data_IF_973738889419
#
_entry.id   IF_973738889419
#
_cell.length_a   1.000
_cell.length_b   1.000
_cell.length_c   1.000
_cell.angle_alpha   90.00
_cell.angle_beta   90.00
_cell.angle_gamma   90.00
#
_symmetry.space_group_name_H-M   'P 1'
#
loop_
_entity.id
_entity.type
_entity.pdbx_description
1 polymer ?
#
# COMPACT_ATOMS: atom_id res chain seq x y z
N UNK A 1 -11.54 3.23 24.43
CA UNK A 1 -10.03 2.85 24.34
C UNK A 1 -9.10 3.91 23.11
N UNK A 2 -7.99 4.71 23.12
CA UNK A 2 -7.99 5.22 21.56
C UNK A 2 -7.06 4.40 20.99
N UNK A 3 -7.34 3.50 20.32
CA UNK A 3 -5.90 2.65 19.36
C UNK A 3 -6.23 2.83 18.00
N UNK A 4 -4.76 2.89 17.18
CA UNK A 4 -4.69 3.14 15.91
C UNK A 4 -3.09 3.29 15.99
N UNK A 5 -3.38 4.44 14.41
CA UNK A 5 -1.37 3.67 13.84
C UNK A 5 -0.78 4.96 14.57
N UNK A 6 0.21 4.21 15.61
CA UNK A 6 1.30 5.07 15.84
C UNK A 6 2.79 5.18 15.58
N UNK A 7 3.17 4.77 14.52
CA UNK A 7 3.85 4.86 13.68
C UNK A 7 3.53 3.96 12.43
N UNK A 8 4.21 5.02 11.07
CA UNK A 8 4.23 4.54 9.84
C UNK A 8 5.49 4.82 9.30
N UNK A 9 5.69 3.72 7.97
CA UNK A 9 7.49 3.82 7.26
C UNK A 9 7.06 3.51 5.83
N UNK A 10 7.10 3.87 4.81
CA UNK A 10 7.23 3.49 3.57
C UNK A 10 9.27 2.77 3.09
N UNK A 11 8.50 2.12 1.99
CA UNK A 11 10.07 1.29 1.72
C UNK A 11 9.71 1.29 -0.37
N UNK A 12 10.29 1.88 -0.81
CA UNK A 12 9.79 1.25 -2.48
C UNK A 12 11.66 1.21 -2.90
N UNK A 13 11.52 -0.11 -4.22
CA UNK A 13 13.09 -0.22 -4.50
C UNK A 13 13.50 0.85 -5.19
N UNK A 14 15.06 0.37 -5.07
CA UNK A 14 16.15 1.32 -5.60
C UNK A 14 15.72 2.58 -7.27
N UNK A 15 15.16 1.17 -7.93
CA UNK A 15 14.77 1.62 -9.73
C UNK A 15 13.56 2.40 -9.66
N UNK A 16 13.91 2.81 -10.79
CA UNK A 16 12.31 3.57 -11.48
C UNK A 16 12.40 4.01 -12.56
N UNK A 17 11.22 3.81 -13.31
CA UNK A 17 11.22 3.60 -14.71
C UNK A 17 10.22 5.35 -15.04
N UNK A 18 10.57 6.01 -15.86
CA UNK A 18 10.03 7.16 -16.06
C UNK A 18 9.04 6.93 -17.47
N UNK A 19 7.83 7.43 -17.03
CA UNK A 19 6.58 6.79 -17.89
C UNK A 19 6.16 7.56 -18.81
N UNK A 20 6.68 9.02 -19.22
CA UNK A 20 7.01 9.68 -20.69
C UNK A 20 8.08 8.84 -21.44
N UNK A 21 9.33 8.20 -20.85
CA UNK A 21 9.92 7.21 -21.25
C UNK A 21 9.66 5.94 -22.22
N UNK A 22 8.64 5.42 -21.14
CA UNK A 22 7.77 4.42 -21.36
C UNK A 22 6.94 4.15 -22.81
N UNK A 23 5.92 5.41 -22.31
CA UNK A 23 4.59 5.85 -23.27
C UNK A 23 5.43 5.81 -25.09
N UNK A 24 6.61 6.82 -24.88
CA UNK A 24 7.28 6.66 -26.41
C UNK A 24 7.73 5.01 -26.73
N UNK A 25 8.26 4.25 -25.97
CA UNK A 25 8.34 3.24 -26.49
C UNK A 25 7.75 2.07 -26.51
N UNK A 26 6.36 2.29 -26.00
CA UNK A 26 5.39 1.65 -26.57
C UNK A 26 4.44 1.99 -27.52
N UNK A 27 4.85 3.72 -28.42
CA UNK A 27 4.26 4.14 -29.37
C UNK A 27 2.83 5.11 -28.44
N UNK A 28 2.86 5.14 -27.68
CA UNK A 28 1.23 5.72 -26.93
C UNK A 28 1.66 7.39 -26.49
N UNK A 29 1.23 7.95 -26.80
CA UNK A 29 1.25 9.70 -26.43
C UNK A 29 1.44 9.84 -24.62
N UNK A 30 2.10 10.42 -24.29
CA UNK A 30 2.48 10.01 -22.73
C UNK A 30 1.53 10.96 -22.14
N UNK A 31 1.03 12.11 -22.59
CA UNK A 31 -0.40 12.53 -21.62
C UNK A 31 -1.58 11.34 -21.73
N UNK A 32 -1.38 10.20 -22.29
CA UNK A 32 -2.26 9.17 -21.70
C UNK A 32 -1.96 8.81 -20.17
N UNK A 33 -0.48 9.01 -19.99
CA UNK A 33 -0.05 8.04 -19.05
C UNK A 33 0.17 8.97 -17.67
N UNK A 34 0.56 10.35 -18.12
CA UNK A 34 1.02 11.86 -17.19
C UNK A 34 -0.20 12.24 -16.44
N UNK A 35 -1.22 12.63 -17.64
CA UNK A 35 -2.64 12.81 -17.88
C UNK A 35 -3.44 12.18 -17.37
N UNK A 36 -3.64 10.97 -18.69
CA UNK A 36 -4.88 10.38 -18.35
C UNK A 36 -5.20 9.53 -16.92
N UNK A 37 -4.19 9.02 -16.55
CA UNK A 37 -4.20 8.01 -15.72
C UNK A 37 -3.33 8.75 -14.39
N UNK A 38 -2.59 9.52 -14.38
CA UNK A 38 -2.16 10.47 -13.11
C UNK A 38 -1.15 9.77 -13.25
N UNK A 39 -0.27 8.58 -13.83
CA UNK A 39 1.04 8.44 -13.11
C UNK A 39 2.28 9.03 -14.12
N UNK A 40 3.49 9.39 -13.57
CA UNK A 40 4.94 10.19 -13.63
C UNK A 40 5.94 9.04 -13.49
N UNK A 41 5.64 8.02 -12.69
CA UNK A 41 7.00 6.95 -12.67
C UNK A 41 6.76 5.59 -12.08
N UNK A 42 7.00 4.54 -12.40
CA UNK A 42 7.13 3.49 -11.44
C UNK A 42 8.07 2.49 -11.01
N UNK A 43 8.24 2.32 -9.81
CA UNK A 43 8.95 1.51 -9.09
C UNK A 43 9.02 -0.04 -9.94
N UNK A 44 10.45 0.11 -10.30
CA UNK A 44 11.17 -0.91 -10.56
C UNK A 44 11.73 -2.17 -9.36
N UNK A 45 11.79 -3.08 -9.17
CA UNK A 45 12.19 -4.08 -8.61
C UNK A 45 13.35 -4.78 -9.22
N UNK A 46 14.68 -4.92 -8.09
CA UNK A 46 15.72 -5.65 -8.93
C UNK A 46 15.59 -7.01 -8.09
N UNK A 47 16.10 -8.17 -8.57
CA UNK A 47 16.56 -9.35 -8.18
C UNK A 47 16.57 -9.50 -6.77
N UNK A 48 17.72 -8.54 -5.97
CA UNK A 48 18.18 -8.59 -4.50
C UNK A 48 16.67 -8.56 -3.88
N UNK A 49 15.84 -7.94 -4.18
CA UNK A 49 14.39 -7.59 -3.53
C UNK A 49 13.23 -8.44 -3.85
N UNK A 50 12.31 -8.49 -3.07
CA UNK A 50 11.21 -9.14 -2.94
C UNK A 50 10.06 -8.60 -2.03
N UNK A 51 8.54 -8.84 -2.32
CA UNK A 51 7.60 -8.38 -0.58
C UNK A 51 8.56 -8.36 0.51
N UNK A 52 9.41 -9.86 1.31
CA UNK A 52 9.83 -10.00 2.63
C UNK A 52 10.63 -9.25 2.42
N UNK A 53 11.49 -8.84 1.66
CA UNK A 53 12.56 -7.72 2.04
C UNK A 53 12.14 -6.24 1.86
N UNK A 54 11.34 -6.07 1.07
CA UNK A 54 10.77 -4.42 1.40
C UNK A 54 9.85 -4.19 2.59
N UNK A 55 9.48 -5.12 2.71
CA UNK A 55 8.96 -5.12 4.16
C UNK A 55 9.22 -5.12 5.27
N UNK A 56 10.65 -6.00 5.56
CA UNK A 56 11.42 -5.57 6.87
C UNK A 56 11.96 -4.54 6.77
N UNK A 57 12.32 -3.74 5.21
CA UNK A 57 13.16 -2.82 5.19
C UNK A 57 12.54 -1.61 5.38
N UNK A 58 10.99 -1.35 5.08
CA UNK A 58 10.02 -0.64 5.25
C UNK A 58 10.06 -0.75 7.55
N UNK A 59 9.66 -2.33 7.61
CA UNK A 59 9.87 -1.89 9.00
C UNK A 59 10.65 -1.85 10.10
N UNK A 60 11.56 -1.89 10.01
CA UNK A 60 13.12 -1.51 9.86
C UNK A 60 13.14 0.10 10.86
N UNK A 61 12.46 0.65 9.83
CA UNK A 61 12.75 2.37 9.87
C UNK A 61 11.48 2.32 11.21
N UNK A 62 11.04 1.96 11.66
CA UNK A 62 9.87 2.15 12.66
C UNK A 62 9.88 1.18 14.08
N UNK A 63 10.56 0.17 13.92
CA UNK A 63 11.02 -0.74 14.73
C UNK A 63 12.43 -0.70 15.45
N UNK A 64 12.57 -0.30 16.69
CA UNK A 64 13.62 0.06 17.69
C UNK A 64 13.20 -1.45 18.32
N UNK A 65 14.77 -0.81 19.45
CA UNK A 65 14.79 -1.90 20.79
C UNK A 65 13.43 -2.06 21.45
N UNK A 66 13.23 -0.96 21.98
CA UNK A 66 11.61 -0.77 22.27
C UNK A 66 10.90 -1.43 21.78
N UNK A 67 10.29 -0.94 20.47
CA UNK A 67 9.52 -1.74 19.00
C UNK A 67 9.31 -3.67 19.65
N UNK A 68 10.60 -4.06 19.22
CA UNK A 68 10.72 -5.63 19.52
C UNK A 68 10.09 -6.27 20.76
N UNK A 69 10.46 -5.28 21.50
CA UNK A 69 10.22 -6.12 23.43
C UNK A 69 8.61 -5.72 23.51
N UNK A 70 7.46 -5.04 22.32
CA UNK A 70 6.20 -4.47 22.84
C UNK A 70 5.12 -5.44 21.41
N UNK A 71 6.16 -5.63 20.56
CA UNK A 71 5.45 -6.34 19.37
C UNK A 71 4.98 -7.33 20.00
N UNK A 72 3.44 -8.00 19.40
CA UNK A 72 3.30 -9.74 19.87
C UNK A 72 2.49 -10.19 18.47
N UNK A 73 2.41 -9.20 17.90
CA UNK A 73 2.08 -10.40 16.66
C UNK A 73 2.56 -9.12 15.09
N UNK A 74 2.92 -9.65 14.17
CA UNK A 74 2.98 -9.57 12.70
C UNK A 74 2.30 -9.78 11.81
N UNK A 75 1.43 -9.11 11.34
CA UNK A 75 0.11 -9.23 9.88
C UNK A 75 1.61 -8.68 8.95
N UNK A 76 1.36 -9.50 8.08
CA UNK A 76 1.93 -9.32 6.54
C UNK A 76 0.99 -9.71 5.51
N UNK A 77 0.41 -8.66 5.01
CA UNK A 77 -1.20 -8.58 4.22
C UNK A 77 -0.01 -8.35 2.31
N UNK A 78 0.07 -9.47 1.61
CA UNK A 78 0.37 -9.61 0.33
C UNK A 78 -0.60 -9.56 -0.66
N UNK A 79 -0.53 -10.04 -1.80
CA UNK A 79 -1.28 -10.60 -2.69
C UNK A 79 0.01 -11.19 -4.04
N UNK A 80 1.63 -11.09 -3.51
CA UNK A 80 2.35 -11.20 -4.34
C UNK A 80 3.53 -12.08 -3.03
N UNK A 81 2.86 -13.30 -2.99
CA UNK A 81 3.57 -14.18 -1.62
C UNK A 81 4.24 -14.97 -2.45
N UNK A 82 5.37 -15.44 -1.58
CA UNK A 82 6.59 -15.98 -2.11
C UNK A 82 6.48 -17.87 -1.79
N UNK A 83 5.15 -18.04 -1.01
CA UNK A 83 5.61 -19.48 -0.40
C UNK A 83 3.88 -19.42 -0.27
N UNK A 84 3.08 -20.95 -0.67
CA UNK A 84 1.78 -21.50 -0.64
C UNK A 84 1.30 -21.81 0.99
N UNK A 85 2.52 -21.83 2.03
CA UNK A 85 2.39 -22.62 3.30
C UNK A 85 3.17 -21.80 3.88
N UNK A 86 4.55 -21.35 3.86
CA UNK A 86 5.07 -20.65 5.14
C UNK A 86 4.83 -18.97 5.00
N UNK A 87 4.40 -18.47 5.88
CA UNK A 87 4.23 -17.00 5.85
C UNK A 87 5.52 -16.30 5.77
N UNK A 88 5.52 -15.29 4.82
CA UNK A 88 6.33 -13.71 4.23
C UNK A 88 6.77 -13.34 6.23
N UNK A 89 5.87 -13.11 6.95
CA UNK A 89 6.05 -12.86 8.32
C UNK A 89 6.95 -13.48 9.37
N UNK A 90 7.40 -14.36 8.76
CA UNK A 90 8.01 -15.48 9.59
C UNK A 90 9.70 -15.08 9.43
N UNK A 91 9.86 -14.72 8.05
CA UNK A 91 10.96 -14.16 7.25
C UNK A 91 11.49 -12.85 8.08
N UNK A 92 10.64 -11.95 7.81
CA UNK A 92 10.31 -10.66 8.56
C UNK A 92 10.60 -10.90 10.13
N UNK A 93 10.05 -11.67 10.97
CA UNK A 93 10.40 -11.43 12.45
C UNK A 93 11.64 -11.86 12.81
N UNK A 94 12.51 -13.07 11.91
CA UNK A 94 13.72 -13.58 11.75
C UNK A 94 15.02 -12.06 11.33
N UNK A 95 14.58 -11.28 10.25
CA UNK A 95 14.97 -10.39 9.66
C UNK A 95 15.42 -9.60 10.44
N UNK A 96 14.17 -8.67 11.82
CA UNK A 96 13.81 -7.94 12.48
C UNK A 96 14.14 -8.00 13.75
N UNK A 97 14.98 -9.58 14.05
CA UNK A 97 15.17 -9.98 15.29
C UNK A 97 14.29 -10.01 16.46
N UNK A 98 12.92 -9.94 16.11
CA UNK A 98 12.06 -10.42 16.90
C UNK A 98 12.06 -11.59 18.06
N UNK A 99 11.05 -11.55 18.75
CA UNK A 99 10.97 -12.91 19.48
C UNK A 99 10.01 -13.62 19.19
N UNK A 100 10.77 -14.85 19.32
CA UNK A 100 10.06 -16.40 18.70
C UNK A 100 8.62 -16.42 19.45
N UNK A 101 8.27 -15.36 20.66
CA UNK A 101 7.10 -15.16 21.04
C UNK A 101 5.57 -14.56 20.30
N UNK A 102 6.38 -14.41 19.36
CA UNK A 102 5.21 -13.27 18.56
C UNK A 102 4.58 -14.39 17.87
N UNK A 103 3.52 -13.77 17.26
CA UNK A 103 2.30 -14.63 16.30
C UNK A 103 2.73 -13.78 15.16
N UNK A 104 3.32 -14.57 13.57
CA UNK A 104 2.81 -14.41 12.66
C UNK A 104 2.26 -14.84 11.66
N UNK A 105 1.41 -13.66 10.77
CA UNK A 105 0.61 -14.35 9.73
C UNK A 105 0.49 -13.96 8.44
N UNK A 106 0.68 -14.39 7.25
CA UNK A 106 0.05 -13.79 5.83
C UNK A 106 -1.03 -13.96 5.45
N UNK A 107 -1.70 -12.55 5.03
CA UNK A 107 -3.00 -12.34 4.58
C UNK A 107 -3.14 -11.94 3.43
N UNK A 108 -4.46 -12.89 2.92
CA UNK A 108 -4.31 -12.86 1.32
C UNK A 108 -5.71 -12.16 0.72
N UNK A 109 -6.28 -11.52 0.35
CA UNK A 109 -7.74 -10.79 -0.08
C UNK A 109 -7.02 -9.46 -1.22
N UNK A 110 -6.72 -9.96 -2.24
CA UNK A 110 -6.39 -8.65 -2.85
C UNK A 110 -5.77 -7.69 -2.35
N UNK A 111 -5.94 -6.68 -2.68
CA UNK A 111 -5.39 -5.42 -2.54
C UNK A 111 -5.91 -4.81 -1.15
N UNK A 112 -7.57 -5.15 -0.34
CA UNK A 112 -7.90 -5.29 0.46
C UNK A 112 -7.57 -6.03 1.95
N UNK A 113 -6.53 -7.04 1.31
CA UNK A 113 -5.54 -7.74 2.62
C UNK A 113 -5.06 -6.76 3.55
N UNK A 114 -4.29 -5.42 3.46
CA UNK A 114 -3.73 -4.70 4.34
C UNK A 114 -4.82 -3.86 5.49
N UNK A 115 -5.64 -3.72 4.93
CA UNK A 115 -7.00 -3.20 5.74
C UNK A 115 -7.53 -3.95 6.82
N UNK A 116 -8.16 -5.38 6.28
CA UNK A 116 -8.04 -6.15 7.17
C UNK A 116 -7.15 -6.61 8.05
N UNK A 117 -5.71 -6.58 7.97
CA UNK A 117 -4.68 -6.42 8.98
C UNK A 117 -4.80 -5.55 9.91
N UNK A 118 -5.11 -4.40 9.42
CA UNK A 118 -5.07 -3.05 10.49
C UNK A 118 -6.31 -3.61 11.08
N UNK A 119 -7.54 -4.11 10.56
CA UNK A 119 -8.74 -3.60 11.79
C UNK A 119 -8.48 -4.91 13.02
N UNK A 120 -7.85 -6.46 12.06
CA UNK A 120 -7.45 -6.95 13.38
C UNK A 120 -6.68 -6.25 14.25
N UNK A 121 -5.51 -6.03 13.98
CA UNK A 121 -4.66 -5.49 14.55
C UNK A 121 -5.08 -4.94 16.14
N UNK A 122 -6.16 -3.70 15.26
CA UNK A 122 -6.79 -2.59 16.23
C UNK A 122 -7.95 -3.59 17.69
N UNK A 123 -8.54 -4.62 16.84
CA UNK A 123 -9.02 -5.79 17.86
C UNK A 123 -8.29 -6.30 18.56
N UNK A 124 -7.14 -6.63 18.37
CA UNK A 124 -6.08 -7.20 18.91
C UNK A 124 -5.74 -6.56 20.14
N UNK A 125 -5.07 -5.33 19.89
CA UNK A 125 -4.70 -4.09 20.76
C UNK A 125 -5.76 -3.74 21.83
N UNK A 126 -7.02 -4.06 21.61
CA UNK A 126 -8.04 -3.60 22.22
C UNK A 126 -8.18 -4.69 23.56
N UNK A 127 -7.83 -6.07 22.68
CA UNK A 127 -7.93 -6.94 23.61
C UNK A 127 -6.64 -7.15 24.91
N UNK A 128 -5.59 -6.77 24.33
CA UNK A 128 -3.91 -6.48 24.89
C UNK A 128 -3.47 -5.42 25.01
N UNK A 129 -3.81 -4.21 25.73
CA UNK A 129 -3.54 -2.44 25.66
C UNK A 129 -2.25 -2.49 25.93
N UNK A 130 -1.53 -3.11 26.39
CA UNK A 130 -0.14 -3.30 26.47
C UNK A 130 0.82 -3.60 25.17
N UNK A 131 -0.15 -4.67 24.02
CA UNK A 131 1.13 -5.15 22.65
C UNK A 131 0.61 -3.88 22.44
N UNK A 132 1.85 -4.22 20.99
CA UNK A 132 1.56 -3.87 19.65
C UNK A 132 1.59 -4.64 18.59
N UNK A 133 1.14 -4.27 17.60
CA UNK A 133 1.27 -5.07 16.40
C UNK A 133 1.55 -4.44 15.04
N UNK A 134 2.22 -5.40 14.54
CA UNK A 134 3.05 -4.66 13.58
C UNK A 134 2.54 -5.44 12.28
N UNK A 135 1.91 -4.10 11.41
CA UNK A 135 1.41 -4.45 10.44
C UNK A 135 1.76 -3.95 8.82
N UNK A 136 2.19 -4.96 7.88
CA UNK A 136 3.13 -4.82 6.65
C UNK A 136 1.97 -5.32 5.57
N UNK A 137 1.94 -4.05 4.81
CA UNK A 137 1.42 -4.39 3.12
C UNK A 137 2.66 -4.42 2.08
N UNK A 138 2.77 -5.48 1.74
CA UNK A 138 4.26 -5.27 0.99
C UNK A 138 4.20 -5.94 -0.31
N UNK A 139 4.16 -5.56 -1.32
CA UNK A 139 3.53 -5.92 -3.08
C UNK A 139 4.25 -5.76 -4.20
N UNK A 140 4.23 -6.49 -5.21
CA UNK A 140 5.04 -6.09 -6.36
C UNK A 140 3.36 -6.40 -7.63
N UNK A 141 3.52 -5.09 -8.20
CA UNK A 141 2.37 -5.19 -8.86
C UNK A 141 2.52 -5.38 -10.36
N UNK A 142 2.30 -6.87 -11.01
CA UNK A 142 2.45 -7.36 -12.47
C UNK A 142 1.19 -7.70 -13.50
N UNK A 143 1.23 -6.59 -13.97
CA UNK A 143 0.25 -6.91 -15.21
C UNK A 143 1.04 -7.37 -16.49
N UNK A 144 2.55 -7.69 -16.93
CA UNK A 144 3.22 -8.22 -17.85
C UNK A 144 3.61 -6.91 -18.51
N UNK A 145 4.91 -7.37 -19.52
CA UNK A 145 5.52 -5.83 -20.49
C UNK A 145 4.31 -5.51 -21.42
N UNK A 146 4.07 -4.79 -22.02
CA UNK A 146 3.54 -4.23 -23.48
C UNK A 146 1.92 -4.58 -23.25
N UNK A 147 1.32 -4.52 -22.06
CA UNK A 147 -0.21 -5.12 -22.03
C UNK A 147 -0.98 -3.40 -21.08
N UNK A 148 -1.93 -3.25 -21.57
CA UNK A 148 -2.48 -2.16 -20.94
C UNK A 148 -2.61 -1.46 -19.60
N UNK A 149 -1.92 -2.77 -18.72
CA UNK A 149 -1.70 -2.87 -16.87
C UNK A 149 -0.12 -2.11 -17.00
N UNK A 150 0.86 -2.14 -17.60
CA UNK A 150 2.37 -2.30 -17.65
C UNK A 150 2.10 -0.75 -17.18
N UNK A 151 1.46 0.27 -17.55
CA UNK A 151 1.48 1.33 -17.03
C UNK A 151 1.45 1.52 -15.46
N UNK A 152 0.76 0.71 -14.71
CA UNK A 152 -0.01 0.87 -13.44
C UNK A 152 1.08 0.20 -12.48
N UNK A 153 1.95 -0.61 -12.99
CA UNK A 153 3.01 -1.64 -12.74
C UNK A 153 3.61 -0.24 -11.29
N UNK A 154 4.10 -1.32 -9.86
CA UNK A 154 5.16 -0.71 -8.99
C UNK A 154 5.49 -1.38 -8.08
N UNK A 155 5.75 -1.37 -7.03
CA UNK A 155 6.68 -1.99 -5.54
C UNK A 155 6.59 -0.98 -4.75
N UNK A 156 6.68 -1.86 -3.24
CA UNK A 156 7.16 -1.07 -2.27
C UNK A 156 6.10 -2.13 -1.09
N UNK A 157 6.48 -0.83 -0.20
CA UNK A 157 5.95 -1.45 1.41
C UNK A 157 5.57 -0.29 2.50
N UNK A 158 4.09 -0.99 2.80
CA UNK A 158 4.26 0.10 3.90
C UNK A 158 4.15 -0.47 5.30
N UNK A 159 4.50 -0.36 6.21
CA UNK A 159 4.96 -0.52 7.64
C UNK A 159 4.11 -0.03 8.94
N UNK A 160 3.56 -0.63 9.36
CA UNK A 160 2.43 0.49 10.71
C UNK A 160 2.68 -0.66 11.92
N UNK A 161 3.13 0.54 12.97
CA UNK A 161 2.78 -0.10 14.22
C UNK A 161 1.76 0.50 15.04
N UNK A 162 0.63 -0.89 15.12
CA UNK A 162 -0.67 -0.39 15.83
C UNK A 162 -0.46 -0.84 17.73
N UNK A 163 -1.15 0.60 18.06
CA UNK A 163 -1.00 0.58 19.45
C UNK A 163 -1.98 1.42 20.20
N UNK A 164 -2.30 1.78 21.83
CA UNK A 164 -3.06 2.29 22.34
C UNK A 164 -2.43 3.55 22.34
N UNK A 165 -2.94 4.87 22.45
CA UNK A 165 -2.67 5.98 22.52
C UNK A 165 -1.65 6.50 21.53
N UNK A 166 -2.29 6.14 20.12
CA UNK A 166 -1.22 6.41 18.75
C UNK A 166 -0.93 7.89 18.77
N UNK A 167 0.02 8.02 17.95
CA UNK A 167 1.11 9.47 17.76
C UNK A 167 0.19 10.10 16.69
N UNK A 168 -0.34 8.98 15.44
CA UNK A 168 -0.37 9.85 14.36
C UNK A 168 -2.05 9.52 13.95
N UNK A 169 -2.81 9.04 14.60
CA UNK A 169 -4.35 8.61 14.27
C UNK A 169 -5.00 7.55 15.11
N UNK A 170 -6.42 7.42 15.69
CA UNK A 170 -6.82 6.90 16.07
C UNK A 170 -8.16 5.87 14.62
N UNK A 171 -7.91 4.54 14.92
CA UNK A 171 -9.11 3.96 13.85
C UNK A 171 -10.72 4.37 14.90
N UNK A 172 -11.67 5.03 13.90
CA UNK A 172 -12.52 4.84 14.55
C UNK A 172 -13.49 3.63 14.22
N UNK A 173 -14.59 3.12 15.45
CA UNK A 173 -15.17 2.01 15.21
C UNK A 173 -16.71 2.31 14.39
N UNK A 174 -16.61 2.98 13.22
CA UNK A 174 -17.35 3.20 12.15
C UNK A 174 -17.15 2.60 11.22
N UNK A 175 -16.69 1.89 11.13
CA UNK A 175 -16.34 0.68 9.61
C UNK A 175 -17.65 0.28 9.06
N UNK A 176 -17.69 0.27 7.88
CA UNK A 176 -18.78 -0.34 6.91
C UNK A 176 -18.02 -0.92 6.27
N UNK A 177 -18.60 -2.42 5.88
CA UNK A 177 -17.43 -3.23 4.73
C UNK A 177 -18.31 -4.14 3.83
N UNK A 178 -18.44 -4.62 2.49
CA UNK A 178 -19.37 -5.60 1.53
C UNK A 178 -18.02 -6.37 0.53
N UNK A 179 -18.12 -7.49 1.11
CA UNK A 179 -18.24 -8.63 -0.31
C UNK A 179 -18.93 -8.73 -1.48
N UNK A 180 -18.49 -9.23 -2.43
CA UNK A 180 -19.29 -9.62 -3.56
C UNK A 180 -17.98 -10.49 -4.80
N UNK A 181 -18.19 -11.56 -5.13
CA UNK A 181 -17.72 -12.37 -6.55
C UNK A 181 -18.01 -11.93 -7.55
N UNK A 182 -16.97 -11.48 -7.85
CA UNK A 182 -16.63 -10.58 -9.77
C UNK A 182 -15.43 -10.87 -9.77
N UNK A 183 -15.09 -11.05 -11.14
CA UNK A 183 -13.88 -11.76 -11.46
C UNK A 183 -13.40 -10.58 -12.62
N UNK A 184 -13.07 -9.17 -11.68
CA UNK A 184 -12.55 -7.65 -12.24
C UNK A 184 -11.11 -7.95 -12.43
N UNK A 185 -10.49 -8.46 -11.44
CA UNK A 185 -9.27 -8.89 -11.67
C UNK A 185 -8.79 -10.09 -10.46
N UNK A 186 -8.07 -10.54 -10.96
CA UNK A 186 -7.36 -12.23 -10.33
C UNK A 186 -6.37 -12.13 -10.72
N UNK A 187 -5.71 -13.37 -10.26
CA UNK A 187 -4.59 -13.72 -10.71
C UNK A 187 -4.48 -14.87 -10.43
N UNK A 188 -4.51 -16.39 -10.61
CA UNK A 188 -4.59 -17.98 -10.75
C UNK A 188 -3.10 -18.82 -10.41
N UNK A 189 -3.14 -19.19 -9.68
CA UNK A 189 -1.47 -19.91 -9.00
C UNK A 189 -0.88 -20.27 -9.84
N UNK A 190 -1.04 -20.38 -11.10
CA UNK A 190 -0.23 -21.34 -11.95
C UNK A 190 0.32 -19.98 -13.13
N UNK A 191 -0.14 -18.15 -13.14
CA UNK A 191 0.57 -17.12 -13.39
C UNK A 191 1.50 -16.74 -12.68
N UNK A 192 1.84 -15.74 -13.07
CA UNK A 192 2.65 -14.40 -12.42
C UNK A 192 2.44 -13.34 -13.04
N UNK A 193 1.55 -13.08 -13.88
CA UNK A 193 0.55 -11.85 -14.89
C UNK A 193 -0.47 -12.02 -13.67
N UNK A 194 -1.60 -11.33 -13.52
CA UNK A 194 -2.90 -10.90 -12.97
C UNK A 194 -3.55 -10.52 -14.69
N UNK A 195 -4.88 -11.36 -14.56
CA UNK A 195 -6.03 -10.84 -15.15
C UNK A 195 -6.91 -10.02 -15.56
N UNK A 196 -7.11 -9.09 -15.66
CA UNK A 196 -8.01 -8.15 -15.65
C UNK A 196 -9.08 -7.62 -16.47
N UNK A 197 -10.41 -7.22 -16.41
CA UNK A 197 -11.40 -6.82 -16.69
C UNK A 197 -11.37 -5.34 -16.30
N UNK A 198 -10.76 -4.42 -16.69
CA UNK A 198 -10.23 -2.75 -16.39
C UNK A 198 -11.54 -2.00 -16.41
N UNK A 199 -12.58 -2.21 -17.50
CA UNK A 199 -13.94 -1.56 -17.83
C UNK A 199 -14.31 -1.77 -16.14
N UNK A 200 -14.78 -3.35 -16.11
CA UNK A 200 -15.64 -4.06 -15.18
C UNK A 200 -15.00 -3.55 -13.71
N UNK A 201 -14.03 -3.90 -13.69
CA UNK A 201 -13.07 -3.12 -12.50
C UNK A 201 -13.03 -1.66 -11.62
N UNK A 202 -13.48 -1.06 -13.03
CA UNK A 202 -13.53 0.56 -12.57
C UNK A 202 -14.67 0.87 -11.87
N UNK A 203 -15.92 0.37 -12.74
CA UNK A 203 -17.38 0.14 -12.50
C UNK A 203 -17.79 -0.35 -10.83
N UNK A 204 -17.20 -1.73 -10.71
CA UNK A 204 -17.13 -2.42 -9.25
C UNK A 204 -16.89 -1.46 -8.40
N UNK A 205 -15.80 -0.78 -8.64
CA UNK A 205 -15.27 0.13 -7.74
C UNK A 205 -15.77 1.15 -7.17
N UNK A 206 -16.51 2.20 -8.09
CA UNK A 206 -17.21 3.05 -7.89
C UNK A 206 -18.53 2.68 -7.02
N UNK A 207 -19.38 1.67 -8.14
CA UNK A 207 -20.16 0.57 -6.97
C UNK A 207 -20.55 0.61 -5.62
N UNK A 208 -19.10 0.37 -5.30
CA UNK A 208 -18.51 -0.24 -3.91
C UNK A 208 -18.78 0.96 -3.09
N UNK A 209 -18.04 1.94 -3.67
CA UNK A 209 -17.96 2.84 -2.63
C UNK A 209 -19.09 3.93 -2.59
N UNK A 210 -20.05 3.52 -3.55
CA UNK A 210 -21.12 4.20 -3.47
C UNK A 210 -22.01 4.24 -2.94
N UNK A 211 -22.01 2.48 -2.71
CA UNK A 211 -23.04 1.78 -1.51
C UNK A 211 -22.81 1.45 -0.19
N UNK A 212 -21.48 1.64 -0.16
CA UNK A 212 -20.58 1.80 1.65
C UNK A 212 -20.76 3.46 1.80
N UNK A 213 -20.46 4.30 0.83
CA UNK A 213 -21.01 5.74 1.26
C UNK A 213 -21.88 5.78 1.89
N UNK A 214 -23.33 5.37 1.07
CA UNK A 214 -24.51 5.56 1.85
C UNK A 214 -24.83 4.45 3.39
N UNK A 215 -24.34 3.60 2.76
CA UNK A 215 -24.61 2.91 4.10
C UNK A 215 -23.91 3.44 5.65
N UNK A 216 -22.91 3.96 5.09
CA UNK A 216 -21.80 4.93 6.16
C UNK A 216 -22.75 5.57 6.49
N UNK A 217 -23.37 6.63 6.08
CA UNK A 217 -23.67 7.79 6.33
C UNK A 217 -25.38 7.30 7.35
N UNK A 218 -25.68 6.26 6.97
CA UNK A 218 -27.25 6.12 7.47
C UNK A 218 -26.22 5.38 8.73
N UNK A 219 -25.56 4.58 9.18
CA UNK A 219 -24.70 4.01 10.32
C UNK A 219 -24.36 4.75 11.43
N UNK A 220 -23.84 6.13 10.82
CA UNK A 220 -22.53 7.16 11.79
C UNK A 220 -23.36 8.43 11.84
N UNK A 221 -24.18 8.60 10.91
CA UNK A 221 -24.72 10.01 10.81
C UNK A 221 -24.00 11.36 9.92
N UNK A 222 -22.85 10.50 9.89
CA UNK A 222 -21.72 11.64 9.62
C UNK A 222 -22.29 11.89 8.21
N UNK A 223 -21.74 13.31 7.02
CA UNK A 223 -21.67 14.12 6.27
C UNK A 223 -20.39 14.25 5.89
N UNK A 224 -20.54 14.63 4.48
CA UNK A 224 -19.25 14.93 3.67
C UNK A 224 -18.40 15.94 4.27
N UNK A 225 -19.20 17.03 4.63
CA UNK A 225 -18.16 18.35 5.27
C UNK A 225 -17.68 17.80 7.00
N UNK A 226 -17.71 16.52 7.16
CA UNK A 226 -17.37 15.93 8.50
C UNK A 226 -15.82 15.50 8.51
N UNK A 227 -15.21 15.53 6.88
CA UNK A 227 -13.91 14.84 6.55
C UNK A 227 -13.03 15.51 6.14
N UNK A 228 -11.98 16.41 6.55
CA UNK A 228 -11.08 16.98 5.91
C UNK A 228 -10.22 16.53 4.86
N UNK A 229 -10.57 14.99 4.05
CA UNK A 229 -10.03 14.49 2.89
C UNK A 229 -10.56 12.92 2.74
N UNK A 230 -10.17 12.60 2.15
CA UNK A 230 -10.22 11.19 1.67
C UNK A 230 -8.97 10.18 1.45
N UNK A 231 -8.33 8.93 1.37
CA UNK A 231 -7.46 8.28 0.93
C UNK A 231 -7.99 7.20 0.90
N UNK A 232 -7.64 6.92 -0.91
CA UNK A 232 -8.62 6.13 -1.59
C UNK A 232 -7.49 4.82 -1.72
N UNK A 233 -7.83 3.63 -1.66
CA UNK A 233 -6.84 2.47 -2.73
C UNK A 233 -6.83 2.86 -4.40
N UNK A 234 -5.43 3.36 -4.39
CA UNK A 234 -5.27 3.33 -5.72
C UNK A 234 -4.78 2.17 -6.96
N UNK A 235 -5.32 2.12 -7.41
CA UNK A 235 -4.68 1.00 -8.93
C UNK A 235 -4.13 1.58 -9.31
N UNK A 236 -4.31 2.61 -10.00
CA UNK A 236 -3.88 4.04 -10.18
C UNK A 236 -4.16 5.51 -9.92
N UNK A 237 -3.62 6.57 -9.89
CA UNK A 237 -3.33 8.03 -9.29
C UNK A 237 -4.64 8.48 -9.45
N UNK A 238 -5.57 8.15 -10.59
CA UNK A 238 -6.90 8.68 -10.90
C UNK A 238 -8.14 8.49 -10.18
N UNK A 239 -8.10 7.11 -9.91
CA UNK A 239 -9.13 6.15 -9.46
C UNK A 239 -9.96 7.04 -8.30
N UNK A 240 -9.14 7.20 -7.24
CA UNK A 240 -10.00 8.29 -6.07
C UNK A 240 -10.78 9.45 -5.94
N UNK A 241 -10.28 9.96 -7.41
CA UNK A 241 -11.08 11.00 -8.08
C UNK A 241 -12.52 10.86 -8.53
N UNK A 242 -12.35 9.68 -9.42
CA UNK A 242 -13.33 9.01 -10.41
C UNK A 242 -14.48 8.76 -9.10
N UNK A 243 -14.16 7.94 -7.39
CA UNK A 243 -15.07 7.72 -6.40
C UNK A 243 -15.80 9.01 -6.02
N UNK A 244 -14.86 9.94 -5.91
CA UNK A 244 -15.16 11.27 -5.31
C UNK A 244 -16.27 12.02 -5.73
N UNK A 245 -16.02 12.34 -7.08
CA UNK A 245 -16.46 13.01 -7.75
C UNK A 245 -18.15 12.54 -7.41
N UNK A 246 -18.44 11.19 -7.37
CA UNK A 246 -19.75 11.00 -7.22
C UNK A 246 -20.78 11.48 -5.59
N UNK A 247 -19.70 11.94 -5.09
CA UNK A 247 -20.51 12.31 -3.87
C UNK A 247 -20.13 13.64 -3.71
N UNK A 248 -19.35 14.76 -4.50
CA UNK A 248 -18.90 15.95 -4.16
C UNK A 248 -19.90 16.90 -4.17
N UNK A 249 -20.96 16.00 -4.52
CA UNK A 249 -22.55 17.69 -5.03
C UNK A 249 -23.07 17.64 -3.63
N UNK A 250 -22.64 16.35 -2.62
CA UNK A 250 -22.85 16.44 -0.95
C UNK A 250 -22.20 17.84 -0.20
N UNK A 251 -21.10 18.37 -0.52
CA UNK A 251 -20.67 19.04 0.04
C UNK A 251 -20.73 20.91 -0.64
N UNK A 252 -20.67 21.68 0.36
CA UNK A 252 -20.66 23.03 0.00
C UNK A 252 -19.28 23.26 -0.67
N UNK A 253 -19.46 24.36 -1.37
CA UNK A 253 -18.54 24.77 -2.67
C UNK A 253 -16.87 25.02 -2.20
N UNK A 254 -16.65 26.10 -0.76
CA UNK A 254 -15.63 25.75 -0.08
C UNK A 254 -15.07 24.47 0.18
N UNK A 255 -15.77 23.59 0.47
CA UNK A 255 -15.42 22.24 0.92
C UNK A 255 -15.04 21.21 0.13
N UNK A 256 -15.76 21.41 -1.21
CA UNK A 256 -15.67 20.62 -2.37
C UNK A 256 -14.29 21.07 -3.06
N UNK A 257 -13.75 22.20 -2.44
CA UNK A 257 -12.35 22.79 -3.14
C UNK A 257 -11.22 22.19 -1.94
N UNK A 258 -11.63 22.00 -1.25
CA UNK A 258 -11.04 21.35 -0.06
C UNK A 258 -10.50 19.96 -0.25
N UNK A 259 -11.59 19.56 -0.24
CA UNK A 259 -11.62 17.84 -0.84
C UNK A 259 -10.52 17.54 -2.00
N UNK A 260 -10.97 18.63 -2.84
CA UNK A 260 -10.23 18.46 -4.69
C UNK A 260 -8.52 18.27 -4.05
N UNK A 261 -8.32 19.69 -3.25
CA UNK A 261 -6.90 19.73 -2.91
C UNK A 261 -6.31 18.85 -2.30
N UNK A 262 -7.00 18.32 -1.04
CA UNK A 262 -6.38 16.67 -0.39
C UNK A 262 -6.19 15.84 -1.10
N UNK A 263 -7.47 15.62 -2.06
CA UNK A 263 -7.13 14.26 -2.89
C UNK A 263 -5.95 14.84 -4.05
N UNK A 264 -5.51 15.78 -4.18
CA UNK A 264 -4.27 15.97 -5.06
C UNK A 264 -3.13 15.64 -4.20
N UNK A 265 -3.25 15.51 -2.79
CA UNK A 265 -1.97 15.92 -1.71
C UNK A 265 -1.85 13.94 -1.57
N UNK A 266 -3.33 13.22 -1.38
CA UNK A 266 -2.78 11.88 -1.42
C UNK A 266 -2.46 11.12 -2.53
N UNK A 267 -2.22 12.16 -3.45
CA UNK A 267 -2.17 11.09 -5.28
C UNK A 267 -0.49 10.98 -4.70
N UNK A 268 0.46 12.54 -4.33
CA UNK A 268 1.82 12.56 -5.11
C UNK A 268 2.30 11.11 -4.95
N UNK A 269 2.37 10.57 -3.56
CA UNK A 269 3.26 9.85 -3.99
C UNK A 269 3.24 8.68 -4.43
N UNK A 270 1.89 7.87 -4.99
CA UNK A 270 1.32 6.73 -5.77
C UNK A 270 1.93 7.24 -6.96
N UNK A 271 1.64 8.79 -7.35
CA UNK A 271 2.56 9.14 -8.80
C UNK A 271 3.90 8.90 -9.62
N UNK A 272 4.69 8.47 -8.18
CA UNK A 272 5.74 8.12 -8.29
C UNK A 272 6.31 6.74 -8.25
N UNK A 273 5.66 6.11 -7.58
CA UNK A 273 5.57 4.61 -7.24
C UNK A 273 4.84 3.67 -7.78
N UNK A 274 3.64 4.05 -8.27
CA UNK A 274 2.72 2.68 -9.27
C UNK A 274 2.17 1.97 -8.20
N UNK A 275 1.34 1.33 -8.30
CA UNK A 275 -0.03 0.61 -7.64
C UNK A 275 1.47 -0.47 -6.61
N UNK A 276 0.41 -0.35 -5.28
CA UNK A 276 1.31 -1.01 -4.46
C UNK A 276 0.23 -2.21 -4.05
N UNK A 277 -1.05 -2.73 -4.75
CA UNK A 277 -2.26 -3.40 -4.18
C UNK A 277 -2.16 -3.35 -2.35
N UNK A 278 -1.95 -3.94 -1.69
CA UNK A 278 -2.41 -3.99 0.02
C UNK A 278 -1.84 -3.07 0.02
N UNK A 279 -0.55 -2.12 0.53
CA UNK A 279 0.31 -0.76 0.32
C UNK A 279 -0.85 0.22 0.18
N UNK A 280 -1.57 0.09 -1.40
CA UNK A 280 -1.77 1.62 -1.71
C UNK A 280 -2.66 2.64 -1.22
N UNK A 281 -3.77 2.02 -0.66
CA UNK A 281 -4.34 3.25 0.58
C UNK A 281 -3.87 3.62 1.48
N UNK A 282 -2.76 2.79 2.29
CA UNK A 282 -2.32 3.58 3.11
C UNK A 282 -0.43 4.77 2.69
N UNK A 283 -0.05 4.23 1.74
CA UNK A 283 0.56 5.20 0.94
C UNK A 283 0.18 6.34 0.89
N UNK A 284 -1.55 6.51 -0.21
CA UNK A 284 -2.17 7.25 -0.13
C UNK A 284 -2.39 8.56 0.95
N UNK A 285 -2.71 7.53 2.14
CA UNK A 285 -3.23 8.31 3.42
C UNK A 285 -1.91 9.14 3.88
N UNK A 286 -0.44 8.55 3.76
CA UNK A 286 0.73 8.93 4.01
C UNK A 286 1.36 10.06 2.94
N UNK A 287 1.02 10.14 2.40
CA UNK A 287 1.17 10.86 0.76
C UNK A 287 -0.32 11.87 1.44
N UNK A 288 -1.43 11.79 1.83
CA UNK A 288 -1.93 13.10 1.96
C UNK A 288 -1.93 14.01 3.43
N UNK A 289 -1.16 12.76 4.52
CA UNK A 289 -0.29 13.64 5.83
C UNK A 289 0.74 14.68 5.50
N UNK A 290 1.19 13.76 4.30
CA UNK A 290 2.63 14.43 4.07
C UNK A 290 2.66 16.14 3.37
N UNK A 291 1.62 16.25 2.82
CA UNK A 291 1.55 17.00 1.95
C UNK A 291 0.39 18.42 1.73
N UNK A 292 -0.66 17.69 2.77
CA UNK A 292 -2.16 18.65 2.85
C UNK A 292 -1.26 19.71 3.85
N UNK A 293 -1.31 20.83 3.63
CA UNK A 293 -1.35 21.79 4.74
C UNK A 293 -2.54 22.46 5.47
N UNK A 294 -3.73 22.03 5.20
CA UNK A 294 -4.72 22.64 5.66
C UNK A 294 -5.15 21.29 6.98
N UNK A 295 -4.67 20.45 7.07
CA UNK A 295 -5.22 18.98 8.33
C UNK A 295 -4.85 19.50 9.28
N UNK A 296 -5.92 19.46 10.55
CA UNK A 296 -5.45 19.54 11.86
C UNK A 296 -5.88 18.59 12.69
N UNK A 297 -5.39 18.60 13.84
CA UNK A 297 -5.40 17.58 14.96
C UNK A 297 -6.82 17.63 15.07
N UNK A 298 -7.58 16.49 15.66
CA UNK A 298 -9.01 16.08 15.61
C UNK A 298 -9.46 16.13 14.72
N UNK A 299 -9.26 16.41 13.06
CA UNK A 299 -10.33 16.09 11.96
C UNK A 299 -9.99 14.49 11.47
N UNK A 300 -11.52 14.19 10.60
CA UNK A 300 -11.35 12.63 10.31
C UNK A 300 -11.06 12.71 8.69
N UNK A 301 -10.14 11.84 8.19
CA UNK A 301 -10.06 11.04 7.06
C UNK A 301 -10.84 10.33 6.83
N UNK A 302 -11.40 9.96 6.35
CA UNK A 302 -12.17 8.85 5.23
C UNK A 302 -11.45 7.83 4.60
N UNK A 303 -11.35 6.85 4.52
CA UNK A 303 -10.38 5.78 4.01
C UNK A 303 -11.17 4.97 3.38
N UNK A 304 -11.01 4.61 2.09
CA UNK A 304 -11.43 3.61 1.32
C UNK A 304 -10.68 2.64 0.94
N UNK A 305 -10.45 1.58 0.91
CA UNK A 305 -10.20 0.25 0.91
C UNK A 305 -10.94 -0.66 0.02
N UNK A 306 -9.98 -0.83 -1.49
CA UNK A 306 -10.77 -1.67 -2.21
C UNK A 306 -9.48 -3.08 -2.47
N UNK A 307 -10.30 -4.14 -2.27
CA UNK A 307 -9.76 -5.22 -3.03
C UNK A 307 -10.21 -6.08 -4.24
N UNK A 308 -10.18 -6.10 -5.62
CA UNK A 308 -10.53 -7.30 -6.35
C UNK A 308 -11.02 -8.55 -5.51
N UNK A 309 -12.42 -9.07 -6.69
CA UNK A 309 -12.79 -10.44 -6.25
C UNK A 309 -13.88 -10.18 -5.69
N UNK A 310 -14.84 -9.69 -4.93
CA UNK A 310 -13.96 -8.31 -4.35
C UNK A 310 -14.53 -7.79 -3.12
N UNK A 311 -13.65 -7.04 -2.44
CA UNK A 311 -13.58 -6.47 -0.92
C UNK A 311 -13.55 -5.32 -1.01
N UNK A 312 -14.75 -4.65 -0.23
CA UNK A 312 -14.55 -2.97 -0.19
C UNK A 312 -14.84 -2.43 1.59
N UNK A 313 -14.10 -1.72 2.18
CA UNK A 313 -13.91 -1.26 3.75
C UNK A 313 -14.41 0.32 3.34
N UNK A 314 -15.26 0.81 3.77
CA UNK A 314 -15.50 2.28 4.36
C UNK A 314 -14.92 2.51 5.39
N UNK A 315 -14.28 3.46 6.11
CA UNK A 315 -14.13 3.80 7.73
C UNK A 315 -13.38 5.44 7.77
N UNK A 316 -13.66 5.80 9.35
CA UNK A 316 -12.28 6.98 9.27
C UNK A 316 -11.49 6.57 10.41
N UNK A 317 -10.20 7.51 10.29
CA UNK A 317 -9.28 7.83 10.83
C UNK A 317 -9.52 9.13 11.82
N UNK A 318 -9.23 9.68 13.32
CA UNK A 318 -9.17 11.01 13.56
C UNK A 318 -7.61 11.32 13.89
N UNK A 319 -7.15 12.22 13.20
CA UNK A 319 -5.60 12.52 13.34
C UNK A 319 -5.54 13.26 14.59
N UNK A 320 -4.50 12.82 15.26
CA UNK A 320 -3.56 13.13 16.38
C UNK A 320 -2.91 14.16 16.69
N UNK A 321 -2.82 15.27 17.50
CA UNK A 321 -1.82 15.87 17.79
C UNK A 321 -0.55 16.47 17.03
N UNK A 322 0.26 15.22 17.81
CA UNK A 322 1.21 14.94 17.08
C UNK A 322 1.37 14.67 15.96
N UNK A 323 0.41 14.05 15.06
CA UNK A 323 0.43 13.42 13.43
C UNK A 323 1.44 14.46 12.30
N UNK A 324 2.13 15.22 12.73
CA UNK A 324 2.82 16.10 11.63
C UNK A 324 4.42 15.34 11.97
N UNK A 325 4.42 15.50 13.05
CA UNK A 325 5.89 14.93 13.75
C UNK A 325 6.02 13.48 13.93
N UNK A 326 4.90 12.91 13.98
CA UNK A 326 5.29 11.72 13.37
C UNK A 326 5.32 10.89 12.48
N UNK A 327 4.97 11.46 11.77
CA UNK A 327 5.36 11.14 9.63
C UNK A 327 6.54 11.00 9.08
N UNK A 328 7.10 9.99 8.61
CA UNK A 328 8.47 10.16 7.98
C UNK A 328 8.74 10.97 6.31
N UNK A 329 8.05 12.14 6.02
CA UNK A 329 7.80 12.79 5.16
C UNK A 329 8.70 13.66 4.50
N UNK A 330 9.85 13.73 5.00
CA UNK A 330 11.18 14.01 4.46
C UNK A 330 12.09 13.04 4.11
N UNK A 331 12.10 11.93 5.16
CA UNK A 331 12.73 10.00 4.45
C UNK A 331 11.95 9.79 3.45
N UNK A 332 10.91 10.06 3.07
CA UNK A 332 9.75 9.57 1.94
C UNK A 332 10.27 10.22 0.77
N UNK A 333 10.73 11.44 0.57
CA UNK A 333 10.96 12.48 -0.50
C UNK A 333 12.08 12.01 -0.83
N UNK A 334 13.29 12.01 0.14
CA UNK A 334 14.29 11.60 0.14
C UNK A 334 14.49 10.05 -0.96
N UNK A 335 14.06 9.30 0.04
CA UNK A 335 14.03 7.89 -0.67
C UNK A 335 13.47 7.85 -2.13
N UNK A 336 12.40 8.56 -2.37
CA UNK A 336 11.45 8.72 -4.27
C UNK A 336 12.83 9.81 -4.89
N UNK A 337 13.24 10.32 -4.66
CA UNK A 337 14.62 11.66 -5.28
C UNK A 337 15.55 10.90 -5.11
N UNK A 338 16.27 9.77 -4.39
CA UNK A 338 17.71 9.10 -4.53
C UNK A 338 17.53 7.93 -5.50
N UNK A 339 16.47 7.36 -6.06
CA UNK A 339 16.37 6.25 -7.12
C UNK A 339 17.08 6.59 -8.35
N UNK A 340 17.40 5.58 -8.49
CA UNK A 340 17.73 5.31 -10.22
C UNK A 340 17.33 5.29 -11.52
N UNK A 341 17.41 6.44 -12.18
CA UNK A 341 15.90 6.04 -13.59
C UNK A 341 17.15 4.81 -14.61
N UNK A 342 16.23 3.52 -14.90
CA UNK A 342 16.53 3.01 -16.06
C UNK A 342 15.77 3.14 -16.97
N UNK A 343 16.44 2.62 -18.28
CA UNK A 343 15.96 2.95 -19.40
C UNK A 343 14.60 1.41 -19.63
N UNK A 344 14.04 1.56 -20.89
CA UNK A 344 12.88 0.61 -20.63
C UNK A 344 13.75 -0.79 -20.96
N UNK A 345 14.89 -0.87 -21.67
CA UNK A 345 15.83 -2.01 -21.86
C UNK A 345 16.25 -2.80 -20.65
N UNK A 346 16.66 -2.20 -19.94
CA UNK A 346 17.30 -2.24 -18.37
C UNK A 346 15.99 -2.60 -17.79
N UNK A 347 14.56 -2.24 -17.71
CA UNK A 347 13.38 -2.38 -17.05
C UNK A 347 12.73 -3.72 -17.37
N UNK A 348 13.05 -3.85 -18.90
CA UNK A 348 12.74 -5.34 -19.42
C UNK A 348 13.10 -6.39 -18.95
N UNK A 349 14.62 -5.99 -19.22
CA UNK A 349 15.43 -7.32 -18.76
C UNK A 349 15.33 -7.35 -17.16
N UNK A 350 15.06 -6.57 -16.39
CA UNK A 350 14.96 -6.86 -14.65
C UNK A 350 13.31 -7.63 -14.60
N UNK A 351 12.53 -6.86 -15.21
CA UNK A 351 11.73 -7.76 -15.32
C UNK A 351 11.60 -9.02 -15.57
N UNK A 352 11.86 -9.14 -16.92
CA UNK A 352 12.07 -11.05 -17.12
C UNK A 352 12.97 -11.84 -16.32
N UNK A 353 13.57 -11.02 -15.38
CA UNK A 353 14.67 -11.67 -14.77
C UNK A 353 14.23 -12.35 -13.55
N UNK A 354 13.49 -11.74 -13.08
CA UNK A 354 12.35 -12.01 -11.52
C UNK A 354 11.85 -13.66 -11.93
N UNK A 355 11.49 -13.95 -12.59
CA UNK A 355 11.23 -15.39 -12.81
C UNK A 355 11.76 -15.91 -12.60
N UNK A 356 12.99 -16.30 -11.70
CA UNK A 356 13.93 -17.33 -11.10
C UNK A 356 13.08 -18.76 -10.62
N UNK A 357 13.64 -19.76 -10.90
CA UNK A 357 12.79 -21.18 -10.88
C UNK A 357 13.80 -21.61 -9.44
N UNK A 358 13.16 -21.62 -8.50
CA UNK A 358 13.32 -22.47 -7.06
C UNK A 358 13.99 -23.23 -7.11
N UNK A 359 13.62 -24.62 -8.42
CA UNK A 359 14.33 -25.32 -8.17
C UNK A 359 16.23 -25.47 -8.32
N UNK A 360 16.90 -24.47 -8.88
CA UNK A 360 18.09 -23.86 -9.47
C UNK A 360 18.46 -23.25 -7.79
N UNK A 361 19.86 -23.90 -7.32
CA UNK A 361 20.63 -23.05 -6.61
C UNK A 361 21.26 -21.69 -6.91
N UNK A 362 20.88 -20.71 -6.64
CA UNK A 362 21.38 -19.52 -7.56
C UNK A 362 22.00 -18.73 -6.12
N UNK A 363 22.87 -17.52 -6.28
CA UNK A 363 23.02 -16.41 -5.83
C UNK A 363 23.23 -15.46 -6.64
N UNK A 364 22.06 -14.60 -5.95
CA UNK A 364 21.72 -13.02 -6.71
C UNK A 364 22.82 -12.20 -6.16
N UNK A 365 23.47 -11.53 -7.32
CA UNK A 365 24.49 -10.26 -6.73
C UNK A 365 23.44 -9.32 -5.99
N UNK A 366 23.95 -8.82 -5.14
CA UNK A 366 23.64 -7.84 -4.33
C UNK A 366 23.84 -6.07 -3.96
N UNK A 367 22.93 -5.46 -3.77
CA UNK A 367 23.75 -3.97 -3.44
C UNK A 367 23.94 -3.67 -1.65
N UNK A 368 24.97 -2.41 -2.25
CA UNK A 368 25.22 -2.13 -0.55
C UNK A 368 24.33 -1.21 0.34
N UNK A 369 23.44 -1.12 -0.77
CA UNK A 369 22.22 0.00 -0.29
C UNK A 369 21.32 -0.16 0.39
N UNK A 370 20.96 -1.11 0.72
CA UNK A 370 20.02 -2.09 1.55
C UNK A 370 20.16 -2.70 2.80
N UNK A 371 19.77 -3.02 3.46
CA UNK A 371 19.66 -3.76 4.76
C UNK A 371 19.91 -4.68 4.24
N UNK A 372 18.26 -5.46 4.65
CA UNK A 372 17.74 -6.61 3.66
C UNK A 372 17.67 -7.41 2.83
N UNK A 373 18.24 -7.93 2.19
CA UNK A 373 17.98 -8.34 0.81
C UNK A 373 17.95 -10.20 0.35
N UNK A 374 17.41 -10.07 -0.50
CA UNK A 374 17.49 -11.49 -1.10
C UNK A 374 18.50 -12.42 -1.86
N UNK A 375 18.85 -13.14 -1.42
CA UNK A 375 19.87 -14.01 -1.69
C UNK A 375 20.46 -14.75 -2.50
N UNK A 376 18.79 -15.26 -2.97
CA UNK A 376 18.53 -16.57 -3.93
C UNK A 376 18.09 -17.52 -3.13
N UNK A 377 18.16 -18.74 -4.17
CA UNK A 377 17.45 -20.09 -3.24
C UNK A 377 19.08 -20.87 -3.48
N UNK A 378 18.85 -21.62 -2.13
CA UNK A 378 19.74 -23.11 -2.09
C UNK A 378 18.73 -23.96 -1.39
N UNK A 379 19.09 -24.74 -2.08
CA UNK A 379 18.15 -26.39 -1.73
C UNK A 379 16.62 -26.16 -1.69
N UNK A 380 15.97 -25.20 -2.33
CA UNK A 380 14.52 -24.79 -2.51
C UNK A 380 14.08 -24.02 -0.86
N UNK A 381 15.46 -23.82 -0.60
CA UNK A 381 14.97 -22.30 0.37
C UNK A 381 15.40 -21.47 -0.11
N UNK A 382 14.52 -20.48 0.62
CA UNK A 382 15.37 -18.63 0.37
C UNK A 382 15.73 -18.08 1.36
N UNK A 383 16.91 -17.42 1.02
CA UNK A 383 17.93 -16.79 1.96
C UNK A 383 18.05 -15.60 1.60
N UNK A 384 18.06 -14.68 2.79
CA UNK A 384 17.95 -13.46 3.19
C UNK A 384 19.06 -13.49 4.17
N UNK A 385 19.75 -11.64 4.33
CA UNK A 385 20.53 -11.18 4.69
C UNK A 385 19.77 -9.86 5.22
#
# INVERSE_FOLDING_TARGET
MNIGIDKIAFYTPEYVLDLVTLAKARGDEPDKYTIGIGQDEQAVIPNYEDVVTMGANAARQIVNDQERQTIDMVVFATESGIDNSKSSAIYVQKLLQLSEFVRTIELKQACYAGTYGLMQARDYVAAHPDKRVLVIASDIARYGLATAGEVTQGAGAVAMIVATNPRITIINDDSVYMSREVADFWRPVDRTEALVDGHLSTEVYKEMFLTLWQRYKNQTTHVLNDFAGFAFHLPYTKMGKKALDQIMSEADESHQKRLVTNLIASQQFSRHVGNLYTGSVYLSFLSLLSHSKDLNPGEKIAIFSYGSGAEAELYSMTLQPDFRSSIPAESVEKQLSERQHVSVDQYEKIFQSQLLDSHVNVIIPTSQKHQFQFLGWQDGERQYR
#
